data_IF_938708097914
#
_entry.id   IF_938708097914
#
_cell.length_a   1.000
_cell.length_b   1.000
_cell.length_c   1.000
_cell.angle_alpha   90.00
_cell.angle_beta   90.00
_cell.angle_gamma   90.00
#
_symmetry.space_group_name_H-M   'P 1'
#
loop_
_entity.id
_entity.type
_entity.pdbx_description
1 polymer ?
#
# COMPACT_ATOMS: atom_id res chain seq x y z
N UNK A 1 -4.68 18.67 -20.15
CA UNK A 1 -5.46 17.75 -20.79
C UNK A 1 -5.89 16.32 -20.74
N UNK A 2 -5.91 16.09 -19.76
CA UNK A 2 -5.80 14.04 -20.04
C UNK A 2 -7.20 13.77 -20.81
N UNK A 3 -6.68 13.25 -21.97
CA UNK A 3 -7.65 12.67 -22.82
C UNK A 3 -8.73 11.47 -22.25
N UNK A 4 -9.95 11.40 -22.98
CA UNK A 4 -10.92 10.74 -22.54
C UNK A 4 -10.79 9.24 -22.61
N UNK A 5 -10.27 8.70 -22.03
CA UNK A 5 -9.88 7.41 -21.98
C UNK A 5 -10.97 6.41 -21.44
N UNK A 6 -11.69 5.99 -22.42
CA UNK A 6 -12.39 4.82 -22.23
C UNK A 6 -12.39 3.54 -22.24
N UNK A 7 -12.34 2.09 -21.46
CA UNK A 7 -11.44 1.67 -21.50
C UNK A 7 -12.17 0.45 -21.99
N UNK A 8 -11.54 -0.10 -23.04
CA UNK A 8 -11.76 -1.54 -24.46
C UNK A 8 -12.22 -2.80 -23.47
N UNK A 9 -11.80 -3.12 -22.28
CA UNK A 9 -12.35 -4.30 -22.04
C UNK A 9 -12.09 -4.36 -20.21
N UNK A 10 -13.06 -5.39 -19.86
CA UNK A 10 -13.38 -5.53 -18.16
C UNK A 10 -11.85 -5.83 -17.73
N UNK A 11 -10.66 -5.94 -18.03
CA UNK A 11 -9.71 -6.34 -17.48
C UNK A 11 -8.67 -4.52 -17.65
N UNK A 12 -8.93 -3.46 -18.23
CA UNK A 12 -8.88 -2.24 -18.36
C UNK A 12 -9.53 -1.53 -17.26
N UNK A 13 -10.48 -1.87 -17.37
CA UNK A 13 -11.82 -1.37 -16.21
C UNK A 13 -11.41 -1.32 -14.58
N UNK A 14 -10.86 -3.21 -14.66
CA UNK A 14 -10.24 -3.14 -13.22
C UNK A 14 -9.03 -2.96 -12.71
N UNK A 15 -8.25 -2.84 -13.54
CA UNK A 15 -6.81 -2.65 -13.61
C UNK A 15 -6.19 -1.61 -14.64
N UNK A 16 -5.74 -0.38 -13.96
CA UNK A 16 -5.35 0.59 -14.45
C UNK A 16 -4.35 1.25 -13.80
N UNK A 17 -3.12 1.06 -15.26
CA UNK A 17 -1.64 1.62 -14.77
C UNK A 17 -1.44 2.63 -13.85
N UNK A 18 -1.02 2.79 -12.54
CA UNK A 18 -1.00 4.18 -11.82
C UNK A 18 0.38 4.89 -11.67
N UNK A 19 1.33 4.38 -11.54
CA UNK A 19 2.85 4.39 -11.88
C UNK A 19 3.21 3.81 -13.28
N UNK A 20 4.33 4.86 -13.31
CA UNK A 20 5.02 4.35 -14.71
C UNK A 20 6.74 4.40 -14.53
N UNK A 21 6.76 4.60 -13.35
CA UNK A 21 8.09 5.01 -12.85
C UNK A 21 8.28 4.19 -11.53
N UNK A 22 9.48 3.99 -10.64
CA UNK A 22 9.54 3.97 -8.94
C UNK A 22 9.11 5.40 -8.45
N UNK A 23 8.10 5.28 -7.41
CA UNK A 23 7.84 6.20 -7.02
C UNK A 23 8.69 6.62 -5.90
N UNK A 24 9.94 5.82 -5.33
CA UNK A 24 10.79 6.52 -4.35
C UNK A 24 12.02 7.37 -5.42
N UNK A 25 12.05 7.44 -6.63
CA UNK A 25 13.22 7.99 -7.43
C UNK A 25 13.22 9.49 -7.18
N UNK A 26 12.86 10.14 -6.89
CA UNK A 26 12.79 11.57 -6.72
C UNK A 26 12.65 12.39 -4.95
N UNK A 27 12.38 10.81 -4.17
CA UNK A 27 11.85 10.76 -2.67
C UNK A 27 13.41 11.30 -2.17
N UNK A 28 13.74 12.42 -1.27
CA UNK A 28 14.79 12.24 -0.79
C UNK A 28 15.69 11.42 0.30
N UNK A 29 16.87 11.48 0.51
CA UNK A 29 17.29 10.31 1.33
C UNK A 29 16.71 9.75 2.39
N UNK A 30 16.42 10.56 3.51
CA UNK A 30 16.08 10.19 4.78
C UNK A 30 14.40 9.18 4.53
N UNK A 31 13.48 10.38 3.55
CA UNK A 31 12.27 9.26 3.51
C UNK A 31 12.62 7.98 3.24
N UNK A 32 13.40 7.99 2.13
CA UNK A 32 14.24 6.61 1.71
C UNK A 32 14.63 5.78 2.18
N UNK A 33 15.39 6.07 3.40
CA UNK A 33 15.96 5.34 4.48
C UNK A 33 15.02 5.12 5.41
N UNK A 34 14.06 5.51 5.76
CA UNK A 34 12.53 5.06 6.70
C UNK A 34 11.23 4.12 5.78
N UNK A 35 11.57 4.64 4.54
CA UNK A 35 10.60 3.37 3.68
C UNK A 35 11.50 2.23 3.57
N UNK A 36 12.71 2.40 3.61
CA UNK A 36 13.32 0.62 3.05
C UNK A 36 12.96 -0.21 4.21
N UNK A 37 12.70 -0.14 5.44
CA UNK A 37 12.63 -1.09 6.45
C UNK A 37 11.45 -1.47 6.74
N UNK A 38 10.66 -0.36 6.77
CA UNK A 38 8.67 -1.01 6.62
C UNK A 38 8.61 -1.41 5.50
N UNK A 39 9.55 -1.41 4.29
CA UNK A 39 8.80 -2.29 2.65
C UNK A 39 9.41 -3.10 3.23
N UNK A 40 10.59 -3.70 3.74
CA UNK A 40 11.11 -4.82 3.91
C UNK A 40 10.59 -5.91 4.76
N UNK A 41 10.09 -5.14 5.85
CA UNK A 41 9.10 -5.88 6.58
C UNK A 41 7.60 -6.58 6.30
N UNK A 42 7.06 -5.79 5.39
CA UNK A 42 6.16 -6.31 4.68
C UNK A 42 5.89 -7.09 3.64
N UNK A 43 7.44 -7.28 2.64
CA UNK A 43 8.01 -8.07 2.03
C UNK A 43 8.29 -9.14 2.15
N UNK A 44 8.57 -9.37 3.36
CA UNK A 44 8.96 -10.94 4.15
C UNK A 44 7.80 -11.48 5.12
N UNK A 45 7.13 -10.38 5.58
CA UNK A 45 6.27 -10.90 6.38
C UNK A 45 4.62 -11.04 6.28
N UNK A 46 4.29 -10.47 5.34
CA UNK A 46 2.90 -9.92 4.59
C UNK A 46 3.13 -10.92 3.42
N UNK A 47 1.17 -11.42 3.27
CA UNK A 47 0.92 -12.18 1.75
C UNK A 47 -0.19 -11.18 1.19
N UNK A 48 -0.65 -10.11 2.14
CA UNK A 48 -2.20 -9.50 1.54
C UNK A 48 -1.66 -8.49 0.13
N UNK A 49 -0.70 -8.05 -0.20
CA UNK A 49 0.18 -7.26 -1.02
C UNK A 49 0.76 -8.64 -2.30
N UNK A 50 0.41 -9.86 -1.95
CA UNK A 50 0.38 -10.58 -3.25
C UNK A 50 -0.69 -11.34 -3.95
N UNK A 51 -2.12 -10.52 -3.20
CA UNK A 51 -3.30 -11.46 -3.88
C UNK A 51 -3.59 -11.71 -5.73
N UNK A 52 -4.18 -12.60 -5.88
CA UNK A 52 -3.69 -13.03 -7.63
C UNK A 52 -4.21 -12.35 -8.25
N UNK A 53 -4.49 -10.99 -8.39
CA UNK A 53 -5.39 -9.96 -9.00
C UNK A 53 -4.63 -8.41 -8.69
N UNK A 54 -4.18 -7.77 -9.72
CA UNK A 54 -3.95 -6.12 -9.52
C UNK A 54 -5.03 -5.68 -8.82
N UNK A 55 -5.77 -5.38 -8.91
CA UNK A 55 -7.46 -4.91 -8.54
C UNK A 55 -7.36 -5.00 -7.19
N UNK A 56 -7.20 -6.42 -6.50
CA UNK A 56 -7.00 -6.62 -5.21
C UNK A 56 -5.75 -6.59 -4.56
N UNK A 57 -5.03 -6.16 -5.16
CA UNK A 57 -3.63 -5.93 -4.57
C UNK A 57 -3.76 -4.78 -4.03
N UNK A 58 -3.75 -3.54 -4.96
CA UNK A 58 -4.44 -2.14 -4.87
C UNK A 58 -5.26 -1.54 -3.93
N UNK A 59 -6.32 -2.75 -3.83
CA UNK A 59 -7.65 -2.70 -3.02
C UNK A 59 -6.93 -2.90 -1.50
N UNK A 60 -6.27 -3.78 -1.01
CA UNK A 60 -5.46 -4.14 -0.01
C UNK A 60 -4.56 -3.33 0.45
N UNK A 61 -3.62 -3.07 -0.30
CA UNK A 61 -2.40 -1.93 -0.16
C UNK A 61 -3.14 -0.90 0.29
N UNK A 62 -3.99 -0.27 -0.28
CA UNK A 62 -4.49 0.84 -0.32
C UNK A 62 -5.21 0.66 1.59
N UNK A 63 -6.21 -0.16 1.60
CA UNK A 63 -6.90 0.09 2.95
C UNK A 63 -6.06 -0.50 3.87
N UNK A 64 -5.53 -1.07 4.17
CA UNK A 64 -4.58 -2.01 4.87
C UNK A 64 -3.46 -0.66 5.53
N UNK A 65 -2.96 -0.07 4.73
CA UNK A 65 -1.78 1.06 4.96
C UNK A 65 -2.73 2.17 5.45
N UNK A 66 -3.91 2.34 4.89
CA UNK A 66 -4.58 4.16 5.21
C UNK A 66 -4.76 3.59 7.06
N UNK A 67 -5.21 2.28 7.38
CA UNK A 67 -5.63 1.89 8.82
C UNK A 67 -4.56 1.62 9.72
N UNK A 68 -3.36 1.41 9.17
CA UNK A 68 -2.26 1.21 9.65
C UNK A 68 -1.16 2.88 10.28
N UNK A 69 -2.03 3.54 8.81
CA UNK A 69 -1.44 5.12 9.40
C UNK A 69 -2.49 5.44 10.38
N UNK A 70 -4.08 5.48 10.82
CA UNK A 70 -4.95 6.02 11.60
C UNK A 70 -4.26 5.39 12.93
N UNK A 71 -3.87 4.08 12.60
CA UNK A 71 -3.63 3.21 14.67
C UNK A 71 -2.01 3.93 14.84
N UNK A 72 -1.63 4.26 13.42
CA UNK A 72 0.19 5.14 14.20
C UNK A 72 -0.79 6.20 14.54
N UNK A 73 -1.21 6.71 14.10
CA UNK A 73 -1.84 8.19 14.61
C UNK A 73 -2.23 8.29 15.54
N UNK A 74 -2.25 7.13 16.30
CA UNK A 74 -3.57 7.04 17.28
C UNK A 74 -4.89 7.42 17.40
N UNK A 75 -5.67 7.39 15.66
CA UNK A 75 -7.08 7.90 15.32
C UNK A 75 -8.11 6.37 15.28
N UNK A 76 -9.41 6.80 15.30
CA UNK A 76 -10.24 5.96 15.57
C UNK A 76 -10.71 5.19 14.24
N UNK A 77 -10.66 3.45 14.26
CA UNK A 77 -10.49 3.32 12.71
C UNK A 77 -11.82 2.83 12.57
N UNK A 78 -12.93 3.13 12.23
CA UNK A 78 -14.55 2.27 11.55
C UNK A 78 -14.12 1.00 11.06
N UNK A 79 -14.99 -0.11 11.02
CA UNK A 79 -14.59 -1.32 10.71
C UNK A 79 -16.57 -2.09 10.41
N UNK A 80 -16.95 -0.90 9.40
CA UNK A 80 -18.31 -1.98 9.73
C UNK A 80 -18.55 -2.26 9.23
N UNK A 81 -17.50 -3.26 7.94
CA UNK A 81 -18.21 -4.22 7.21
C UNK A 81 -17.39 -5.23 7.46
N UNK A 82 -17.61 -6.91 6.81
CA UNK A 82 -16.30 -7.75 7.58
C UNK A 82 -15.30 -7.21 6.39
N UNK A 83 -15.21 -7.27 5.54
CA UNK A 83 -13.74 -6.85 4.73
C UNK A 83 -13.07 -6.01 5.19
N UNK A 84 -13.55 -5.03 6.00
CA UNK A 84 -12.99 -3.95 6.78
C UNK A 84 -12.27 -4.32 8.12
N UNK A 85 -12.47 -5.36 8.27
CA UNK A 85 -12.21 -6.17 9.83
C UNK A 85 -10.94 -6.63 9.33
N UNK A 86 -11.09 -7.71 8.34
CA UNK A 86 -10.17 -8.47 7.51
C UNK A 86 -8.90 -7.21 7.43
N UNK A 87 -9.17 -5.75 6.64
CA UNK A 87 -8.04 -4.99 6.73
C UNK A 87 -7.29 -4.46 8.13
N UNK A 88 -8.12 -3.96 9.15
CA UNK A 88 -8.10 -3.55 10.26
C UNK A 88 -7.34 -4.90 11.03
N UNK A 89 -6.98 -6.11 11.03
CA UNK A 89 -5.98 -7.09 11.65
C UNK A 89 -4.60 -7.04 11.01
N UNK A 90 -4.69 -7.14 9.90
CA UNK A 90 -3.72 -6.90 9.02
C UNK A 90 -2.76 -5.95 9.81
N UNK A 91 -3.81 -4.78 9.32
CA UNK A 91 -3.01 -3.34 9.73
C UNK A 91 -2.76 -3.19 11.48
N UNK A 92 -3.03 -3.44 12.61
CA UNK A 92 -2.81 -4.11 13.87
C UNK A 92 -1.40 -4.57 14.03
N UNK A 93 -1.16 -5.84 13.09
CA UNK A 93 -0.41 -6.38 12.98
C UNK A 93 1.30 -5.66 12.67
N UNK A 94 0.74 -4.90 11.71
CA UNK A 94 1.91 -3.38 10.91
C UNK A 94 1.68 -2.66 12.14
N UNK A 95 1.05 -2.16 12.56
CA UNK A 95 1.36 -1.27 13.67
C UNK A 95 1.89 -1.49 14.85
N UNK A 96 1.60 -2.82 15.48
CA UNK A 96 3.08 -3.42 16.28
C UNK A 96 3.88 -4.03 16.33
N UNK A 97 4.48 -3.85 14.76
CA UNK A 97 5.81 -4.63 14.23
C UNK A 97 6.21 -3.22 14.19
N UNK A 98 5.97 -2.06 13.64
CA UNK A 98 6.47 -1.12 13.50
C UNK A 98 7.02 -0.07 14.46
N UNK A 99 5.88 -0.09 15.58
CA UNK A 99 6.68 0.60 17.03
C UNK A 99 7.12 -0.36 17.65
N UNK A 100 7.64 -1.73 17.70
CA UNK A 100 8.38 -2.39 18.03
C UNK A 100 9.77 -2.04 17.61
N UNK A 101 9.59 -2.31 16.18
CA UNK A 101 11.08 -2.41 15.49
C UNK A 101 11.33 -1.21 15.19
N UNK A 102 11.14 0.28 14.82
CA UNK A 102 10.98 1.01 14.05
C UNK A 102 10.89 2.48 15.62
N UNK A 103 11.73 2.36 16.51
CA UNK A 103 11.16 3.55 17.87
C UNK A 103 11.01 5.07 17.26
N UNK A 104 11.52 5.24 15.99
CA UNK A 104 11.31 6.18 15.59
C UNK A 104 10.27 6.90 14.82
N UNK A 105 9.64 5.82 14.46
CA UNK A 105 8.38 6.12 14.38
C UNK A 105 7.05 6.49 15.39
N UNK A 106 7.44 6.44 16.48
CA UNK A 106 6.83 6.95 17.84
C UNK A 106 6.92 8.67 18.06
N UNK A 107 8.00 9.07 17.42
CA UNK A 107 8.33 10.79 17.28
C UNK A 107 8.12 11.05 16.26
N UNK A 108 7.57 10.69 15.49
CA UNK A 108 7.47 11.49 14.20
C UNK A 108 6.09 12.11 14.22
N UNK A 109 5.48 12.99 13.63
CA UNK A 109 4.72 13.93 13.63
C UNK A 109 3.60 13.12 12.82
N UNK A 110 2.53 13.36 13.25
CA UNK A 110 1.39 12.60 12.60
C UNK A 110 0.98 12.41 10.66
N UNK A 111 1.01 14.27 11.15
CA UNK A 111 0.70 14.46 9.49
C UNK A 111 2.48 13.62 8.80
N UNK A 112 3.77 13.99 9.07
CA UNK A 112 4.97 12.90 8.87
C UNK A 112 4.56 11.73 8.43
N UNK A 113 4.03 11.05 9.17
CA UNK A 113 3.68 9.59 9.45
C UNK A 113 2.58 9.34 8.32
N UNK A 114 1.38 10.05 8.09
CA UNK A 114 0.57 10.06 6.80
C UNK A 114 1.48 9.83 5.57
N UNK A 115 2.01 11.12 5.82
CA UNK A 115 3.12 11.27 4.53
C UNK A 115 4.07 9.93 3.88
N UNK A 116 4.41 9.58 5.01
CA UNK A 116 5.10 8.40 4.56
C UNK A 116 4.38 6.81 4.57
N UNK A 117 3.67 7.01 5.14
CA UNK A 117 2.40 5.76 4.99
C UNK A 117 1.67 5.90 3.44
N UNK A 118 1.58 6.90 2.61
CA UNK A 118 1.39 7.33 1.46
C UNK A 118 2.12 6.71 0.56
N UNK A 119 3.46 7.40 0.64
CA UNK A 119 4.82 6.79 0.01
C UNK A 119 5.52 5.70 0.04
N UNK A 120 4.93 4.85 0.99
CA UNK A 120 5.26 3.52 1.61
C UNK A 120 4.10 2.53 0.59
N UNK A 121 2.85 3.21 0.37
CA UNK A 121 1.92 2.37 -0.57
C UNK A 121 1.94 2.56 -1.73
N UNK A 122 2.28 3.96 -2.46
CA UNK A 122 2.94 4.43 -3.35
C UNK A 122 3.74 3.36 -3.99
N UNK A 123 5.04 2.95 -3.21
CA UNK A 123 6.04 1.70 -3.46
C UNK A 123 5.62 0.81 -3.34
N UNK A 124 4.52 0.53 -3.01
CA UNK A 124 4.17 -1.01 -2.74
C UNK A 124 3.69 -1.84 -4.13
N UNK A 125 2.41 -0.45 -4.18
CA UNK A 125 1.96 -0.28 -5.70
C UNK A 125 2.77 -0.59 -6.98
N UNK A 126 3.74 0.32 -7.14
CA UNK A 126 4.61 0.05 -7.76
C UNK A 126 5.45 -1.33 -7.79
N UNK A 127 5.85 -2.16 -6.89
CA UNK A 127 6.62 -2.85 -6.61
C UNK A 127 5.87 -4.89 -7.52
N UNK A 128 4.82 -4.55 -6.59
CA UNK A 128 3.47 -5.60 -6.58
C UNK A 128 2.15 -5.80 -7.71
N UNK A 129 2.70 -4.32 -8.37
CA UNK A 129 1.48 -4.31 -9.22
C UNK A 129 2.41 -3.36 -10.51
N UNK A 130 2.45 -1.87 -10.86
CA UNK A 130 2.54 -1.73 -12.00
C UNK A 130 4.26 -1.71 -12.61
N UNK A 131 5.13 -2.01 -11.54
CA UNK A 131 6.04 -2.22 -12.11
C UNK A 131 6.40 -3.94 -12.31
N UNK A 132 5.30 -5.12 -11.84
CA UNK A 132 5.30 -6.39 -12.16
C UNK A 132 5.49 -6.66 -12.99
N UNK A 133 6.42 -8.12 -13.46
CA UNK A 133 6.24 -8.57 -14.37
C UNK A 133 5.16 -9.33 -14.60
N UNK A 134 4.67 -9.92 -13.30
CA UNK A 134 3.52 -10.93 -13.60
C UNK A 134 1.84 -10.29 -14.30
N UNK A 135 2.27 -11.11 -15.62
CA UNK A 135 0.82 -10.93 -16.40
C UNK A 135 -0.78 -11.40 -16.10
N UNK A 136 -0.82 -12.85 -15.15
CA UNK A 136 -1.96 -12.81 -14.59
C UNK A 136 -2.38 -11.90 -13.86
N UNK A 137 -1.87 -10.65 -13.36
CA UNK A 137 -2.80 -9.36 -12.42
C UNK A 137 -4.06 -9.08 -13.08
N UNK A 138 -3.62 -8.84 -14.51
CA UNK A 138 -4.56 -8.64 -15.46
C UNK A 138 -5.97 -9.35 -15.83
N UNK A 139 -5.46 -10.84 -15.53
CA UNK A 139 -7.00 -12.33 -15.77
C UNK A 139 -8.04 -11.60 -15.29
N UNK A 140 -9.38 -11.37 -16.07
CA UNK A 140 -10.71 -11.22 -15.45
C UNK A 140 -11.10 -12.37 -14.35
N UNK A 141 -10.37 -14.01 -15.09
CA UNK A 141 -11.34 -15.25 -14.18
C UNK A 141 -10.36 -14.91 -13.23
N UNK A 142 -10.77 -15.30 -11.70
CA UNK A 142 -10.20 -16.03 -10.53
C UNK A 142 -9.77 -17.63 -11.20
#
# INVERSE_FOLDING_TARGET
MSANHKPKNMAERKYQRVYTSDPLAEVDQDTRDKIAPLENYIMKNCLWQFNSRGWDRRKQNANILAKTAQLLCDEPVENPTGLEKCYWVDAVLLDRAYRERFPWIKEMAKDDIKALMRTLNARLDWLTIDGSLNLELTVVNY
#
